data_IF_706008026475
#
_entry.id   IF_706008026475
#
_cell.length_a   1.000
_cell.length_b   1.000
_cell.length_c   1.000
_cell.angle_alpha   90.00
_cell.angle_beta   90.00
_cell.angle_gamma   90.00
#
_symmetry.space_group_name_H-M   'P 1'
#
loop_
_entity.id
_entity.type
_entity.pdbx_description
1 polymer ?
#
# COMPACT_ATOMS: atom_id res chain seq x y z
N UNK A 1 15.32 -3.34 -8.87
CA UNK A 1 16.12 -2.12 -9.16
C UNK A 1 15.21 -0.47 -10.18
N UNK A 2 14.16 -0.75 -9.75
CA UNK A 2 13.24 0.35 -10.50
C UNK A 2 12.78 1.12 -9.43
N UNK A 3 12.31 0.84 -8.30
CA UNK A 3 11.95 1.73 -7.39
C UNK A 3 12.86 2.58 -6.87
N UNK A 4 14.28 2.58 -6.93
CA UNK A 4 15.15 4.01 -6.14
C UNK A 4 14.77 5.15 -7.74
N UNK A 5 14.61 4.70 -8.62
CA UNK A 5 14.62 5.89 -10.15
C UNK A 5 13.69 7.20 -9.72
N UNK A 6 12.49 6.57 -9.14
CA UNK A 6 11.35 7.76 -8.57
C UNK A 6 11.59 8.80 -7.86
N UNK A 7 12.50 8.65 -6.72
CA UNK A 7 12.65 9.11 -5.74
C UNK A 7 14.10 9.90 -5.76
N UNK A 8 14.50 9.99 -6.53
CA UNK A 8 16.28 10.46 -6.98
C UNK A 8 15.92 11.44 -8.05
N UNK A 9 14.60 11.67 -8.90
CA UNK A 9 14.64 12.58 -9.73
C UNK A 9 14.43 14.36 -9.27
N UNK A 10 14.31 14.58 -8.05
CA UNK A 10 13.69 15.79 -7.60
C UNK A 10 14.88 16.84 -6.90
N UNK A 11 16.08 15.92 -6.49
CA UNK A 11 17.04 16.70 -6.16
C UNK A 11 18.43 16.88 -6.70
N UNK A 12 18.35 17.76 -7.58
CA UNK A 12 19.98 17.74 -8.47
C UNK A 12 20.06 18.87 -9.07
N UNK A 13 19.62 20.13 -8.25
CA UNK A 13 20.47 21.45 -8.61
C UNK A 13 20.46 22.21 -7.48
N UNK A 14 21.58 22.18 -6.85
CA UNK A 14 22.15 23.80 -6.31
C UNK A 14 22.70 23.17 -4.87
N UNK A 15 24.00 22.92 -4.59
CA UNK A 15 24.89 23.80 -3.98
C UNK A 15 24.85 23.70 -1.98
N UNK A 16 25.15 23.16 -1.16
CA UNK A 16 26.39 22.84 -0.89
C UNK A 16 27.11 22.41 0.39
N UNK A 17 27.90 21.50 0.09
CA UNK A 17 28.90 20.85 1.13
C UNK A 17 29.23 21.57 2.33
N UNK A 18 28.50 21.39 3.91
CA UNK A 18 29.46 22.06 4.96
C UNK A 18 28.98 20.56 5.93
N UNK A 19 30.78 20.27 6.01
CA UNK A 19 30.89 19.24 7.16
C UNK A 19 30.91 20.19 8.59
N UNK A 20 30.35 19.58 9.54
CA UNK A 20 30.89 20.06 10.68
C UNK A 20 30.52 19.09 11.94
N UNK A 21 30.95 18.58 12.54
CA UNK A 21 30.80 17.90 13.55
C UNK A 21 30.56 18.04 14.80
N UNK A 22 29.40 18.36 15.05
CA UNK A 22 29.09 17.74 16.42
C UNK A 22 28.35 16.26 17.05
N UNK A 23 28.60 16.25 18.52
CA UNK A 23 27.98 14.64 19.17
C UNK A 23 26.33 14.69 19.42
N UNK A 24 26.27 13.67 19.29
CA UNK A 24 25.30 12.63 20.39
C UNK A 24 23.93 13.65 20.20
N UNK A 25 22.72 14.07 20.38
CA UNK A 25 21.85 14.44 20.54
C UNK A 25 20.31 13.49 20.09
N UNK A 26 19.69 12.21 21.04
CA UNK A 26 18.14 11.36 19.88
C UNK A 26 17.23 12.21 19.45
N UNK A 27 16.73 11.66 18.56
CA UNK A 27 15.53 12.10 17.51
C UNK A 27 14.53 11.22 18.11
N UNK A 28 14.07 11.77 19.43
CA UNK A 28 12.65 11.30 19.62
C UNK A 28 11.61 11.71 18.89
N UNK A 29 10.97 10.78 18.20
CA UNK A 29 10.13 10.71 16.99
C UNK A 29 8.86 11.75 18.20
N UNK A 30 8.18 13.02 18.08
CA UNK A 30 7.36 13.67 18.48
C UNK A 30 6.20 13.23 18.65
N UNK A 31 5.73 11.97 18.83
CA UNK A 31 4.20 11.65 18.94
C UNK A 31 3.69 12.32 20.05
N UNK A 32 2.39 13.97 19.80
CA UNK A 32 1.38 14.40 20.17
C UNK A 32 1.14 13.22 21.08
N UNK A 33 1.27 13.50 22.78
CA UNK A 33 0.53 12.04 23.46
C UNK A 33 -0.75 12.22 23.03
N UNK A 34 -1.36 11.50 22.95
CA UNK A 34 -2.66 10.86 23.24
C UNK A 34 -2.22 10.03 24.52
N UNK A 35 -3.15 10.41 26.06
CA UNK A 35 -2.52 9.72 26.79
C UNK A 35 -3.00 7.97 26.67
N UNK A 36 -2.20 7.19 27.24
CA UNK A 36 -1.73 6.03 26.64
C UNK A 36 -3.14 5.44 27.40
N UNK A 37 -4.40 5.07 26.74
CA UNK A 37 -5.31 4.19 26.86
C UNK A 37 -4.64 2.64 27.76
N UNK A 38 -5.43 3.08 29.02
CA UNK A 38 -4.79 1.09 29.85
C UNK A 38 -5.53 0.45 29.39
N UNK A 39 -6.10 0.27 27.66
CA UNK A 39 -6.44 -0.90 27.47
C UNK A 39 -6.16 -1.07 25.76
N UNK A 40 -6.47 -2.36 25.06
CA UNK A 40 -5.92 -1.79 23.53
C UNK A 40 -6.51 -1.67 22.44
N UNK A 41 -5.85 -0.99 21.84
CA UNK A 41 -6.06 0.12 20.59
C UNK A 41 -6.60 -0.88 19.57
N UNK A 42 -7.85 -0.47 18.87
CA UNK A 42 -7.99 -1.18 17.35
C UNK A 42 -8.09 -0.56 16.18
N UNK A 43 -7.40 1.07 16.88
CA UNK A 43 -6.51 1.79 15.63
C UNK A 43 -5.82 1.74 14.84
N UNK A 44 -6.20 1.39 13.53
CA UNK A 44 -4.86 1.40 12.57
C UNK A 44 -3.86 1.96 12.36
N UNK A 45 -2.47 1.71 12.36
CA UNK A 45 -1.33 2.90 12.18
C UNK A 45 -1.74 3.42 10.85
N UNK A 46 -0.94 4.56 11.21
CA UNK A 46 -0.61 5.55 9.65
C UNK A 46 -0.64 4.63 8.17
N UNK A 47 0.47 4.02 8.20
CA UNK A 47 0.60 2.89 7.00
C UNK A 47 -0.56 1.80 6.56
N UNK A 48 -1.23 1.63 7.45
CA UNK A 48 -2.21 0.36 7.51
C UNK A 48 -3.52 1.42 6.58
N UNK A 49 -3.61 2.60 7.07
CA UNK A 49 -4.82 3.40 6.92
C UNK A 49 -4.86 3.86 4.97
N UNK A 50 -2.91 3.78 5.02
CA UNK A 50 -2.42 4.09 3.46
C UNK A 50 -2.77 3.02 2.78
N UNK A 51 -2.65 2.02 3.24
CA UNK A 51 -3.20 0.92 2.22
C UNK A 51 -4.42 0.67 1.81
N UNK A 52 -5.18 1.09 3.11
CA UNK A 52 -6.65 0.75 3.09
C UNK A 52 -7.38 1.72 1.82
N UNK A 53 -6.65 3.31 1.99
CA UNK A 53 -7.13 4.28 1.12
C UNK A 53 -6.90 3.83 -0.03
N UNK A 54 -5.03 3.32 -0.25
CA UNK A 54 -5.17 3.20 -1.70
C UNK A 54 -5.85 1.79 -2.40
N UNK A 55 -6.22 0.93 -1.78
CA UNK A 55 -6.85 -0.14 -2.32
C UNK A 55 -8.39 0.43 -2.33
N UNK A 56 -8.62 1.06 -1.18
CA UNK A 56 -10.71 1.38 -2.04
C UNK A 56 -10.45 2.02 -2.73
N UNK A 57 -9.62 3.51 -3.43
CA UNK A 57 -9.38 3.83 -4.27
C UNK A 57 -9.25 3.18 -5.69
N UNK A 58 -8.53 2.49 -5.51
CA UNK A 58 -8.37 1.43 -6.80
C UNK A 58 -9.74 0.84 -6.97
N UNK A 59 -10.70 -0.03 -6.01
CA UNK A 59 -11.49 -0.63 -6.02
C UNK A 59 -12.93 0.27 -6.73
N UNK A 60 -12.99 2.12 -6.06
CA UNK A 60 -14.09 2.68 -6.37
C UNK A 60 -13.42 3.22 -8.35
N UNK A 61 -12.36 3.17 -8.54
CA UNK A 61 -11.98 4.08 -9.51
C UNK A 61 -12.16 2.92 -10.72
N UNK A 62 -11.46 1.91 -10.52
CA UNK A 62 -10.61 0.70 -11.78
C UNK A 62 -11.78 -0.48 -11.63
N UNK A 63 -12.40 -1.06 -10.32
CA UNK A 63 -13.40 -2.40 -9.92
C UNK A 63 -14.73 -1.95 -10.54
N UNK A 64 -14.98 -1.09 -9.51
CA UNK A 64 -16.67 -0.95 -9.23
C UNK A 64 -17.39 -0.66 -11.09
N UNK A 65 -16.64 0.31 -11.80
CA UNK A 65 -16.88 1.03 -12.52
C UNK A 65 -17.40 -0.62 -14.00
N UNK A 66 -16.69 -1.66 -13.43
CA UNK A 66 -16.51 -2.98 -14.79
C UNK A 66 -16.97 -4.01 -13.75
N UNK A 67 -17.03 -3.83 -12.79
CA UNK A 67 -17.66 -5.15 -12.20
C UNK A 67 -19.17 -6.09 -12.67
N UNK A 68 -19.97 -4.93 -12.72
CA UNK A 68 -21.18 -5.81 -13.40
C UNK A 68 -21.26 -6.44 -15.06
N UNK A 69 -19.96 -5.92 -15.65
CA UNK A 69 -19.98 -6.28 -16.98
C UNK A 69 -18.87 -7.65 -16.74
N UNK A 70 -18.08 -7.70 -15.97
CA UNK A 70 -17.16 -9.09 -15.56
C UNK A 70 -17.93 -9.92 -15.40
N UNK A 71 -19.01 -9.83 -14.61
CA UNK A 71 -19.79 -10.55 -13.84
C UNK A 71 -21.09 -11.39 -15.12
N UNK A 72 -21.44 -10.71 -16.14
CA UNK A 72 -22.06 -10.90 -16.91
C UNK A 72 -21.46 -11.86 -17.92
N UNK A 73 -20.67 -10.93 -18.69
CA UNK A 73 -19.60 -11.83 -19.27
C UNK A 73 -19.08 -12.69 -19.33
N UNK A 74 -18.52 -13.42 -17.86
CA UNK A 74 -17.39 -14.10 -17.13
C UNK A 74 -16.37 -14.24 -18.40
N UNK A 75 -15.98 -12.71 -18.84
CA UNK A 75 -14.43 -12.40 -18.92
C UNK A 75 -14.00 -12.44 -17.93
N UNK A 76 -12.34 -12.73 -17.86
CA UNK A 76 -11.33 -12.85 -17.10
C UNK A 76 -10.72 -11.53 -16.89
N UNK A 77 -10.59 -10.74 -15.85
CA UNK A 77 -10.19 -8.92 -15.87
C UNK A 77 -8.99 -8.77 -15.84
N UNK A 78 -8.20 -9.06 -16.88
CA UNK A 78 -6.95 -9.24 -16.77
C UNK A 78 -5.86 -7.69 -16.95
N UNK A 79 -6.71 -6.95 -17.35
CA UNK A 79 -6.39 -5.34 -17.10
C UNK A 79 -6.43 -4.89 -15.92
N UNK A 80 -7.43 -5.36 -15.15
CA UNK A 80 -7.55 -4.82 -13.99
C UNK A 80 -6.61 -5.67 -12.68
N UNK A 81 -6.20 -6.88 -13.41
CA UNK A 81 -4.71 -7.51 -12.45
C UNK A 81 -3.71 -6.83 -12.71
N UNK A 82 -3.22 -6.37 -14.21
CA UNK A 82 -1.95 -5.51 -14.27
C UNK A 82 -1.60 -4.51 -13.54
N UNK A 83 -2.58 -3.69 -13.43
CA UNK A 83 -3.01 -2.45 -12.94
C UNK A 83 -2.88 -2.53 -11.18
N UNK A 84 -3.49 -3.72 -10.90
CA UNK A 84 -3.27 -3.80 -9.25
C UNK A 84 -1.79 -4.48 -9.30
N UNK A 85 -1.09 -5.15 -9.80
CA UNK A 85 0.24 -5.73 -10.04
C UNK A 85 1.28 -4.38 -9.91
N UNK A 86 0.84 -3.53 -10.78
CA UNK A 86 1.64 -2.08 -11.09
C UNK A 86 1.80 -1.25 -9.56
N UNK A 87 0.51 -1.17 -9.27
CA UNK A 87 0.10 -0.60 -7.80
C UNK A 87 0.75 -1.48 -6.49
N UNK A 88 1.10 -2.88 -6.69
CA UNK A 88 1.57 -3.73 -5.50
C UNK A 88 0.70 -3.82 -4.83
N UNK A 89 -0.93 -4.02 -5.50
CA UNK A 89 -2.05 -4.70 -4.18
C UNK A 89 -1.78 -6.33 -4.37
N UNK A 90 -0.93 -6.64 -4.96
CA UNK A 90 -0.67 -8.33 -5.26
C UNK A 90 0.44 -8.65 -4.56
N UNK A 91 0.09 -10.17 -3.44
CA UNK A 91 1.21 -10.78 -3.49
C UNK A 91 2.37 -9.70 -1.89
N UNK A 92 0.88 -9.07 -1.65
CA UNK A 92 1.50 -8.13 -0.18
C UNK A 92 2.45 -9.13 0.66
N UNK A 93 2.40 -10.18 0.78
CA UNK A 93 3.08 -10.92 2.09
C UNK A 93 4.87 -11.62 1.23
N UNK A 94 4.62 -11.30 0.20
CA UNK A 94 5.63 -12.07 -0.16
C UNK A 94 7.31 -11.38 0.37
N UNK A 95 8.18 -11.61 1.18
CA UNK A 95 9.25 -11.34 1.45
C UNK A 95 9.88 -9.99 0.79
N UNK A 96 10.86 -9.05 1.56
CA UNK A 96 11.49 -8.59 1.06
C UNK A 96 12.62 -8.80 -0.22
N UNK A 97 13.53 -9.72 0.84
CA UNK A 97 14.43 -10.52 0.32
C UNK A 97 14.13 -11.14 -1.34
N UNK A 98 12.98 -11.28 -1.42
CA UNK A 98 11.93 -11.60 -3.09
C UNK A 98 11.84 -10.91 -3.63
N UNK A 99 11.95 -9.12 -3.37
CA UNK A 99 11.17 -8.28 -3.79
C UNK A 99 9.91 -7.88 -3.68
N UNK A 100 9.12 -8.82 -2.66
CA UNK A 100 7.79 -8.27 -2.21
C UNK A 100 7.30 -6.89 -1.07
N UNK A 101 6.93 -6.80 -0.30
CA UNK A 101 6.35 -5.63 0.27
C UNK A 101 6.38 -6.67 1.48
N UNK A 102 6.56 -7.89 1.69
CA UNK A 102 6.70 -8.42 3.19
C UNK A 102 5.47 -7.78 4.20
N UNK A 103 4.34 -7.43 3.74
CA UNK A 103 3.28 -7.54 4.50
C UNK A 103 2.52 -8.23 5.92
N UNK A 104 2.27 -7.95 6.74
CA UNK A 104 1.53 -8.99 7.57
C UNK A 104 0.07 -9.56 6.66
N UNK A 105 -0.23 -10.76 7.34
CA UNK A 105 -1.67 -11.14 6.87
C UNK A 105 -2.65 -9.93 7.55
N UNK A 106 -2.62 -9.31 8.57
CA UNK A 106 -3.59 -8.00 8.81
C UNK A 106 -3.60 -7.14 8.09
N UNK A 107 -2.48 -6.39 7.26
CA UNK A 107 -2.22 -5.60 6.17
C UNK A 107 -3.07 -6.20 4.66
N UNK A 108 -2.49 -7.57 4.70
CA UNK A 108 -3.28 -7.77 3.52
C UNK A 108 -4.66 -8.51 3.62
N UNK A 109 -5.22 -8.45 4.69
CA UNK A 109 -7.11 -8.24 5.20
C UNK A 109 -7.43 -6.88 5.15
N UNK A 110 -6.53 -5.67 4.83
CA UNK A 110 -7.45 -4.54 5.26
C UNK A 110 -6.88 -4.18 3.34
N UNK A 111 -6.08 -4.41 2.24
CA UNK A 111 -6.44 -4.49 1.32
C UNK A 111 -7.49 -5.49 0.93
N UNK A 112 -7.54 -6.87 1.23
CA UNK A 112 -8.24 -7.28 0.25
C UNK A 112 -10.08 -7.42 0.66
N UNK A 113 -9.95 -6.91 1.95
CA UNK A 113 -11.51 -6.04 2.53
C UNK A 113 -11.73 -4.86 1.60
N UNK A 114 -10.83 -4.17 1.29
CA UNK A 114 -11.30 -2.62 -0.03
C UNK A 114 -11.60 -3.23 -1.17
N UNK A 115 -10.80 -4.02 -1.98
CA UNK A 115 -11.05 -4.71 -3.15
C UNK A 115 -12.36 -5.88 -3.38
N UNK A 116 -12.43 -6.58 -2.23
CA UNK A 116 -13.60 -7.05 -2.36
C UNK A 116 -15.17 -6.05 -2.26
N UNK A 117 -14.97 -5.20 -1.24
CA UNK A 117 -15.77 -4.06 -1.47
C UNK A 117 -16.21 -3.21 -3.31
N UNK A 118 -15.39 -3.72 -4.33
CA UNK A 118 -15.85 -2.91 -5.55
C UNK A 118 -16.15 -4.15 -6.02
N UNK A 119 -15.73 -5.19 -5.77
CA UNK A 119 -16.38 -7.29 -6.40
C UNK A 119 -15.45 -7.65 -5.92
N UNK A 120 -15.77 -9.07 -4.95
CA UNK A 120 -15.67 -10.34 -4.92
C UNK A 120 -14.94 -11.18 -5.67
N UNK A 121 -15.34 -11.31 -6.82
CA UNK A 121 -15.27 -11.92 -8.33
C UNK A 121 -13.82 -11.48 -8.39
N UNK A 122 -13.75 -10.02 -8.71
CA UNK A 122 -12.50 -9.56 -9.34
C UNK A 122 -11.13 -9.30 -8.06
N UNK A 123 -11.92 -8.99 -6.81
CA UNK A 123 -10.89 -9.65 -5.82
C UNK A 123 -10.24 -10.73 -5.78
N UNK A 124 -10.82 -12.05 -6.11
CA UNK A 124 -10.66 -13.48 -5.95
C UNK A 124 -9.49 -13.76 -6.77
N UNK A 125 -9.83 -12.74 -8.00
CA UNK A 125 -8.83 -13.02 -9.45
C UNK A 125 -7.27 -12.16 -9.09
N UNK A 126 -7.74 -11.44 -7.98
CA UNK A 126 -6.12 -10.28 -7.76
C UNK A 126 -5.42 -11.46 -6.41
N UNK A 127 -5.93 -11.67 -5.94
CA UNK A 127 -5.73 -12.84 -4.88
C UNK A 127 -5.33 -13.89 -5.01
N UNK A 128 -6.14 -14.95 -5.98
CA UNK A 128 -5.78 -16.22 -5.79
C UNK A 128 -4.96 -16.40 -8.04
N UNK A 129 -3.97 -15.35 -8.31
CA UNK A 129 -3.12 -15.54 -9.27
C UNK A 129 -2.48 -16.34 -9.05
#
# INVERSE_FOLDING_TARGET
MLFNKVFKAGVRSGIRLQRSSSAAAGTESSHSGQPAATGYSFELTDEQKEFQQLARKFAREEIVPVAAAYDRSGEYPMPIIKKAWELGLMNGHIPQDYGGLGLSIFDNCLVTEELAYGCTGVQTAIEAN
#
